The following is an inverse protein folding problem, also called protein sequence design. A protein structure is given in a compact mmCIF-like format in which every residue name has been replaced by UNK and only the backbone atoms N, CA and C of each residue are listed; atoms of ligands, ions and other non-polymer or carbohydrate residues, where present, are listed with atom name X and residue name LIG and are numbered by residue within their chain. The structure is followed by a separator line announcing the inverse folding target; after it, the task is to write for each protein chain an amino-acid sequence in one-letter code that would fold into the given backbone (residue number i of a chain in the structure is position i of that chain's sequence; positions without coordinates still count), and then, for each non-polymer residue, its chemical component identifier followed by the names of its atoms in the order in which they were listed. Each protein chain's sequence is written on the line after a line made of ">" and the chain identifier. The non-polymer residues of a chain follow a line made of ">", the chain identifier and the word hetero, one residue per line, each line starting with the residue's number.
data_IF_936153193041
#
_entry.id   IF_936153193041
#
_cell.length_a   1.000
_cell.length_b   1.000
_cell.length_c   1.000
_cell.angle_alpha   90.00
_cell.angle_beta   90.00
_cell.angle_gamma   90.00
#
_symmetry.space_group_name_H-M   'P 1'
#
loop_
_entity.id
_entity.type
_entity.pdbx_description
1 polymer ?
#
# COMPACT_ATOMS: atom_id res chain seq x y z
N UNK A 1 -2.84 14.48 -0.91
CA UNK A 1 -4.07 13.73 -0.19
C UNK A 1 -3.88 13.70 1.62
N UNK A 2 -4.68 15.11 2.35
CA UNK A 2 -4.71 15.37 2.97
C UNK A 2 -6.04 15.21 3.81
N UNK A 3 -6.50 14.37 4.80
CA UNK A 3 -7.32 13.96 5.61
C UNK A 3 -7.24 13.79 6.89
N UNK A 4 -8.28 14.49 7.66
CA UNK A 4 -7.86 15.13 8.69
C UNK A 4 -8.25 14.21 10.22
N UNK A 5 -8.17 12.61 9.29
CA UNK A 5 -8.81 11.35 10.17
C UNK A 5 -7.53 10.61 9.66
N UNK A 6 -6.39 10.88 9.53
CA UNK A 6 -5.01 10.65 9.18
C UNK A 6 -3.77 11.32 9.71
N UNK A 7 -3.25 10.65 10.43
CA UNK A 7 -1.97 11.45 11.28
C UNK A 7 -1.13 11.97 10.24
N UNK A 8 -0.27 13.04 10.28
CA UNK A 8 0.38 13.33 9.74
C UNK A 8 1.71 12.30 9.15
N UNK A 9 2.25 11.69 10.20
CA UNK A 9 2.80 10.56 9.73
C UNK A 9 2.56 9.08 9.36
N UNK A 10 1.64 8.78 9.56
CA UNK A 10 0.36 8.24 8.37
C UNK A 10 -0.19 8.53 6.77
N UNK A 11 -0.04 9.44 7.07
CA UNK A 11 0.02 10.26 5.54
C UNK A 11 1.29 9.83 4.54
N UNK A 12 1.94 10.29 5.49
CA UNK A 12 3.70 10.01 4.54
C UNK A 12 3.49 8.50 4.72
N UNK A 13 3.58 7.79 5.51
CA UNK A 13 3.99 5.91 5.72
C UNK A 13 2.83 5.30 4.22
N UNK A 14 1.61 6.09 4.12
CA UNK A 14 1.07 5.77 3.21
C UNK A 14 1.46 6.37 1.62
N UNK A 15 2.02 7.22 1.69
CA UNK A 15 2.53 7.94 0.47
C UNK A 15 3.86 7.00 -0.08
N UNK A 16 4.37 6.22 0.95
CA UNK A 16 5.28 5.34 0.71
C UNK A 16 5.20 4.23 1.00
N UNK A 17 4.00 3.72 1.34
CA UNK A 17 3.35 2.44 0.57
C UNK A 17 2.44 2.46 -0.78
N UNK A 18 2.11 3.71 -1.11
CA UNK A 18 1.42 3.53 -2.16
C UNK A 18 2.88 3.47 -3.55
N UNK A 19 3.81 3.87 -3.22
CA UNK A 19 5.42 3.51 -3.93
C UNK A 19 5.67 1.83 -3.98
N UNK A 20 5.40 1.40 -3.02
CA UNK A 20 6.18 -0.08 -2.52
C UNK A 20 5.78 -0.70 -3.60
N UNK A 21 5.82 -1.88 -2.84
CA UNK A 21 5.17 -3.18 -3.60
C UNK A 21 4.18 -3.17 -3.99
N UNK A 22 3.60 -3.91 -5.30
CA UNK A 22 2.04 -4.69 -5.51
C UNK A 22 1.33 -4.29 -3.98
N UNK A 23 2.20 -5.40 -3.11
CA UNK A 23 0.98 -5.82 -1.77
C UNK A 23 0.73 -4.49 -1.22
N UNK A 24 1.53 -3.78 -0.85
CA UNK A 24 1.65 -2.78 -0.12
C UNK A 24 0.94 -1.91 -1.06
N UNK A 25 0.86 -1.33 -1.92
CA UNK A 25 -0.08 -0.34 -2.97
C UNK A 25 -1.42 -1.16 -2.72
N UNK A 26 -1.91 -2.40 -2.55
CA UNK A 26 -3.29 -2.70 -2.18
C UNK A 26 -4.14 -2.44 -0.85
N UNK A 27 -3.10 -2.65 -0.03
CA UNK A 27 -3.58 -2.56 1.63
C UNK A 27 -2.99 -1.23 1.54
N UNK A 28 -2.53 -0.37 1.50
CA UNK A 28 -2.32 1.14 1.54
C UNK A 28 -4.28 1.79 0.91
N UNK A 29 -4.53 1.53 -0.64
CA UNK A 29 -5.77 1.38 -1.14
C UNK A 29 -6.62 1.32 -0.35
N UNK A 30 -6.57 0.03 0.44
CA UNK A 30 -7.80 -0.85 1.42
C UNK A 30 -7.37 0.53 2.82
N UNK A 31 -6.88 0.65 3.21
CA UNK A 31 -6.67 1.60 4.64
C UNK A 31 -7.96 2.74 4.20
N UNK A 32 -6.82 3.50 3.10
CA UNK A 32 -8.35 4.74 2.73
C UNK A 32 -9.76 4.21 2.34
N UNK A 33 -9.81 2.94 1.60
CA UNK A 33 -11.06 3.29 1.51
C UNK A 33 -12.19 2.83 2.37
N UNK A 34 -10.90 2.18 3.41
CA UNK A 34 -12.12 1.73 4.73
C UNK A 34 -12.43 3.30 5.70
N UNK A 35 -11.13 4.15 5.49
CA UNK A 35 -11.65 5.24 6.10
C UNK A 35 -13.06 6.21 5.39
N UNK A 36 -12.82 5.97 3.79
CA UNK A 36 -13.47 6.98 3.26
C UNK A 36 -14.72 6.40 3.20
N UNK A 37 -14.85 5.06 3.65
CA UNK A 37 -16.14 3.89 3.72
C UNK A 37 -16.93 4.33 5.69
N UNK A 38 -15.84 4.76 5.89
CA UNK A 38 -16.57 5.01 7.50
C UNK A 38 -16.46 3.94 8.26
N UNK A 39 -15.77 2.86 7.85
CA UNK A 39 -15.84 1.73 8.67
C UNK A 39 -14.70 1.63 9.65
N UNK A 40 -13.41 2.34 8.90
CA UNK A 40 -12.39 2.50 9.79
C UNK A 40 -12.16 4.04 10.13
N UNK A 41 -12.51 4.52 11.35
CA UNK A 41 -12.49 5.73 11.65
C UNK A 41 -11.19 6.45 11.01
N UNK A 42 -10.10 6.07 11.18
CA UNK A 42 -8.87 6.73 11.16
C UNK A 42 -7.28 6.44 11.40
N UNK A 43 -5.88 6.85 11.01
CA UNK A 43 -5.06 6.34 11.47
C UNK A 43 -4.70 7.52 12.47
N UNK A 44 -4.33 7.11 13.82
CA UNK A 44 -3.85 8.22 14.75
C UNK A 44 -2.67 7.91 15.57
N UNK A 45 -1.95 8.89 15.94
CA UNK A 45 -1.34 8.59 17.23
C UNK A 45 -1.95 8.42 18.64
N UNK A 46 -1.19 7.44 19.16
CA UNK A 46 -1.72 7.03 20.63
C UNK A 46 -2.30 8.12 21.56
N UNK A 47 -1.50 9.40 21.48
CA UNK A 47 -1.98 10.46 22.37
C UNK A 47 -2.67 11.55 21.65
N UNK A 48 -2.91 11.37 20.53
CA UNK A 48 -4.23 12.20 20.09
C UNK A 48 -5.47 12.11 20.77
N UNK A 49 -6.31 13.17 20.72
CA UNK A 49 -7.64 13.33 20.95
C UNK A 49 -8.52 11.96 20.95
N UNK A 50 -8.52 11.47 19.39
CA UNK A 50 -8.98 10.85 19.26
C UNK A 50 -9.13 9.36 19.77
N UNK A 51 -8.10 8.59 19.85
CA UNK A 51 -7.52 7.27 20.45
C UNK A 51 -7.82 7.46 22.12
N UNK A 52 -7.37 8.90 22.82
CA UNK A 52 -7.23 9.48 24.18
C UNK A 52 -8.78 9.38 24.55
N UNK A 53 -9.89 9.74 23.65
CA UNK A 53 -11.29 9.45 24.33
C UNK A 53 -11.59 8.05 23.78
N UNK A 54 -10.96 7.45 22.80
CA UNK A 54 -11.43 6.13 22.66
C UNK A 54 -10.58 4.85 24.37
N UNK A 55 -9.72 5.26 24.64
CA UNK A 55 -9.22 4.30 25.51
C UNK A 55 -9.98 4.80 27.03
N UNK A 56 -10.48 6.13 27.18
CA UNK A 56 -11.54 6.71 28.28
C UNK A 56 -12.63 6.00 28.45
N UNK A 57 -13.64 5.37 27.13
CA UNK A 57 -14.22 5.00 26.60
C UNK A 57 -14.16 3.28 26.80
N UNK A 58 -13.21 2.84 27.20
CA UNK A 58 -12.71 1.31 27.59
C UNK A 58 -12.19 1.72 28.85
N UNK A 59 -12.96 2.69 29.53
CA UNK A 59 -11.80 2.82 30.91
C UNK A 59 -10.93 2.96 31.25
N UNK A 60 -9.64 3.45 30.50
CA UNK A 60 -8.11 2.89 30.39
C UNK A 60 -7.74 4.20 30.34
N UNK A 61 -6.38 4.44 30.17
CA UNK A 61 -5.83 5.86 29.50
C UNK A 61 -4.93 5.63 28.18
N UNK A 62 -4.90 6.61 27.46
CA UNK A 62 -3.88 6.85 25.91
C UNK A 62 -2.76 5.28 25.92
N UNK A 63 -2.21 5.55 26.95
CA UNK A 63 -0.68 4.60 27.11
C UNK A 63 -0.99 3.16 27.21
N UNK A 64 -2.04 3.06 27.54
CA UNK A 64 -2.75 1.26 27.80
C UNK A 64 -3.46 1.10 26.43
N UNK A 65 -3.81 2.09 25.48
CA UNK A 65 -4.41 1.59 24.30
C UNK A 65 -3.32 0.49 23.36
N UNK A 66 -1.89 0.61 23.84
CA UNK A 66 -0.92 0.12 22.72
C UNK A 66 -0.32 -1.05 23.55
N UNK A 67 -0.65 -2.34 23.46
CA UNK A 67 0.43 -3.35 24.32
C UNK A 67 1.93 -2.78 24.22
N UNK A 68 2.41 -3.37 25.64
CA UNK A 68 3.84 -3.13 25.97
C UNK A 68 4.80 -3.62 24.90
N UNK A 69 5.72 -2.75 23.47
CA UNK A 69 6.28 -3.31 22.99
C UNK A 69 5.88 -3.17 21.39
N UNK A 70 4.14 -2.94 21.99
CA UNK A 70 3.52 -2.95 19.76
C UNK A 70 3.51 -1.96 19.90
N UNK A 71 4.01 -1.03 18.19
CA UNK A 71 4.34 -0.09 17.26
C UNK A 71 2.83 0.86 17.25
N UNK A 72 2.19 -0.37 17.12
CA UNK A 72 0.51 0.18 16.74
C UNK A 72 -0.39 -0.91 16.69
N UNK A 73 -1.91 -0.74 17.06
CA UNK A 73 -2.98 -1.91 17.02
C UNK A 73 -4.05 -1.27 16.52
N UNK A 74 -4.74 -2.18 15.85
CA UNK A 74 -6.33 -1.98 15.77
C UNK A 74 -6.97 -1.93 16.62
N UNK A 75 -7.81 -0.73 16.95
CA UNK A 75 -8.54 -0.58 18.48
C UNK A 75 -9.94 -0.66 17.72
N UNK A 76 -10.91 -2.24 17.61
CA UNK A 76 -12.22 -2.74 17.61
C UNK A 76 -13.30 -2.30 18.66
N UNK A 77 -12.97 -2.14 19.84
CA UNK A 77 -13.89 -1.89 20.75
C UNK A 77 -13.77 -0.79 21.41
N UNK A 78 -14.53 0.26 21.60
CA UNK A 78 -15.78 -0.83 22.28
C UNK A 78 -17.17 -1.56 21.21
N UNK A 79 -17.87 -2.14 21.27
CA UNK A 79 -18.37 -3.25 20.02
C UNK A 79 -19.59 -1.99 19.43
N UNK A 80 -19.49 -1.98 18.17
CA UNK A 80 -21.07 -0.85 17.53
C UNK A 80 -20.02 0.32 17.29
N UNK A 81 -19.31 1.00 18.09
CA UNK A 81 -17.84 2.00 17.47
C UNK A 81 -17.16 1.28 15.45
N UNK A 82 -16.88 2.49 14.88
CA UNK A 82 -15.87 1.96 13.61
C UNK A 82 -14.56 1.80 14.55
N UNK A 83 -13.84 0.88 13.88
CA UNK A 83 -12.61 0.70 14.22
C UNK A 83 -11.46 1.50 14.03
N UNK A 84 -10.49 2.02 14.57
CA UNK A 84 -9.54 3.02 14.43
C UNK A 84 -7.88 2.25 14.49
N UNK A 85 -7.29 3.24 13.85
CA UNK A 85 -5.66 2.21 13.94
C UNK A 85 -4.79 3.41 14.81
N UNK A 86 -4.17 2.63 16.11
CA UNK A 86 -3.60 3.70 16.89
C UNK A 86 -1.97 3.29 16.56
N UNK A 87 -1.47 4.35 16.21
CA UNK A 87 0.23 4.23 16.20
C UNK A 87 0.66 4.90 17.41
N UNK A 88 1.83 4.31 17.97
CA UNK A 88 3.29 4.62 18.59
C UNK A 88 3.61 6.10 18.76
N UNK A 89 3.04 6.91 19.39
CA UNK A 89 4.00 8.27 19.24
C UNK A 89 5.53 8.35 19.49
N UNK A 90 6.10 9.26 18.55
CA UNK A 90 7.80 8.90 18.38
C UNK A 90 8.02 8.04 17.88
N UNK A 91 7.44 7.19 17.17
CA UNK A 91 7.51 6.15 15.91
C UNK A 91 9.01 6.09 15.32
N UNK A 92 9.60 5.42 15.22
CA UNK A 92 10.68 5.51 15.18
C UNK A 92 11.48 6.76 13.79
N UNK A 93 12.76 7.09 13.78
CA UNK A 93 13.52 7.54 13.10
C UNK A 93 13.48 6.57 11.40
N UNK A 94 13.85 5.46 11.48
CA UNK A 94 13.36 4.03 10.53
C UNK A 94 11.07 4.18 10.46
N UNK A 95 11.44 4.68 9.00
CA UNK A 95 9.82 4.89 8.59
C UNK A 95 9.61 3.40 7.56
N UNK A 96 10.53 2.39 7.46
CA UNK A 96 10.45 1.36 6.94
C UNK A 96 9.54 0.70 8.05
N UNK A 97 10.20 0.68 9.73
CA UNK A 97 9.30 -0.32 11.05
C UNK A 97 8.42 0.57 11.24
N UNK A 98 7.59 1.79 10.85
CA UNK A 98 6.17 2.84 10.81
C UNK A 98 5.39 2.08 9.60
N UNK A 99 6.05 1.49 8.50
CA UNK A 99 5.59 1.32 7.53
C UNK A 99 4.81 0.03 7.30
N UNK A 100 6.05 -1.13 8.52
CA UNK A 100 5.10 -2.26 8.60
C UNK A 100 4.46 -2.50 9.94
N UNK A 101 4.45 -1.60 11.05
CA UNK A 101 3.37 -1.62 12.08
C UNK A 101 2.27 -1.17 11.68
N UNK A 102 2.26 -0.02 10.72
CA UNK A 102 0.57 0.42 9.92
C UNK A 102 -0.13 -0.75 9.24
N UNK A 103 1.10 -1.23 8.44
CA UNK A 103 0.03 -2.86 7.74
C UNK A 103 -0.41 -3.76 8.69
N UNK A 104 0.49 -4.35 9.54
CA UNK A 104 0.19 -5.35 10.80
C UNK A 104 -1.31 -4.96 11.38
N UNK A 105 -1.12 -3.73 11.87
CA UNK A 105 -2.20 -3.25 12.63
C UNK A 105 -3.30 -3.25 11.51
N UNK A 106 -3.27 -2.81 10.31
CA UNK A 106 -3.97 -3.06 9.10
C UNK A 106 -4.96 -4.78 9.09
N UNK A 107 -3.87 -5.32 9.32
CA UNK A 107 -4.31 -6.92 8.69
C UNK A 107 -5.02 -7.47 10.26
N UNK A 108 -4.75 -7.02 11.60
CA UNK A 108 -5.14 -7.34 12.34
C UNK A 108 -6.76 -6.70 12.91
N UNK A 109 -7.18 -5.22 12.15
CA UNK A 109 -8.84 -5.12 12.05
C UNK A 109 -9.55 -6.11 11.52
N UNK A 110 -9.02 -7.04 10.46
CA UNK A 110 -9.72 -8.03 9.74
C UNK A 110 -11.04 -7.28 9.67
N UNK A 111 -11.03 -6.31 9.01
CA UNK A 111 -12.43 -5.27 8.27
C UNK A 111 -12.59 -6.39 6.92
N UNK A 112 -13.38 -6.69 6.92
CA UNK A 112 -13.68 -7.41 5.58
C UNK A 112 -14.32 -6.08 4.38
N UNK A 113 -12.99 -6.11 3.68
CA UNK A 113 -13.18 -4.60 2.62
C UNK A 113 -13.65 -5.25 1.33
N UNK A 114 -15.41 -5.08 1.76
CA UNK A 114 -16.10 -4.66 0.28
C UNK A 114 -16.15 -3.33 -0.60
N UNK A 115 -15.35 -2.42 -0.50
CA UNK A 115 -15.27 -1.14 -1.05
C UNK A 115 -14.15 -1.83 -2.63
N UNK A 116 -14.50 -0.94 -3.55
CA UNK A 116 -13.61 -1.43 -5.04
C UNK A 116 -12.37 -1.15 -4.72
N UNK A 117 -11.46 -1.95 -5.21
CA UNK A 117 -9.72 -1.05 -5.27
C UNK A 117 -9.57 0.22 -6.13
N UNK A 118 -9.47 1.23 -5.17
CA UNK A 118 -9.24 2.48 -6.33
C UNK A 118 -7.85 2.19 -7.14
N UNK A 119 -7.68 2.05 -8.58
CA UNK A 119 -6.37 1.87 -9.20
C UNK A 119 -5.87 3.43 -8.57
N UNK A 120 -4.31 3.35 -8.22
CA UNK A 120 -3.89 3.98 -8.04
C UNK A 120 -3.02 4.79 -9.23
N UNK A 121 -3.92 6.01 -9.21
CA UNK A 121 -2.83 6.89 -10.88
C UNK A 121 -1.78 7.69 -10.16
N UNK A 122 -0.57 6.80 -10.43
CA UNK A 122 0.88 7.88 -9.72
C UNK A 122 1.05 9.09 -11.33
N UNK A 123 0.18 9.49 -12.53
CA UNK A 123 0.29 10.58 -13.20
C UNK A 123 -0.27 11.79 -12.45
N UNK A 124 -1.44 11.43 -11.54
CA UNK A 124 -2.09 12.72 -11.23
C UNK A 124 -1.91 13.34 -10.03
N UNK A 125 -1.36 14.22 -9.78
CA UNK A 125 -1.31 15.12 -8.66
C UNK A 125 -2.46 15.48 -7.59
N UNK A 126 -2.86 15.23 -7.14
CA UNK A 126 -4.02 15.16 -6.06
C UNK A 126 -5.18 15.22 -6.37
N UNK A 127 -5.91 14.13 -7.34
CA UNK A 127 -7.11 13.80 -7.77
C UNK A 127 -7.86 13.63 -6.48
N UNK A 128 -9.01 14.19 -6.32
CA UNK A 128 -10.25 14.12 -5.72
C UNK A 128 -10.88 13.05 -6.77
N UNK A 129 -12.40 12.37 -5.81
CA UNK A 129 -12.68 11.04 -6.44
C UNK A 129 -12.94 11.45 -8.68
N UNK A 130 -12.43 10.49 -9.05
CA UNK A 130 -13.08 9.97 -10.24
C UNK A 130 -14.28 9.48 -10.10
N UNK A 131 -15.16 9.79 -10.47
CA UNK A 131 -16.66 9.82 -10.89
C UNK A 131 -16.82 8.31 -12.01
N UNK A 132 -15.72 7.99 -12.18
CA UNK A 132 -15.74 6.57 -12.73
C UNK A 132 -16.45 4.99 -11.91
N UNK A 133 -17.08 5.00 -12.48
CA UNK A 133 -18.50 4.17 -11.86
C UNK A 133 -17.29 3.08 -11.02
N UNK A 134 -17.31 2.79 -9.48
CA UNK A 134 -16.69 1.92 -8.79
C UNK A 134 -17.39 0.72 -8.73
N UNK A 135 -16.75 -0.61 -9.39
CA UNK A 135 -16.58 -1.61 -10.06
C UNK A 135 -17.47 -2.19 -8.34
N UNK A 136 -18.50 -2.06 -8.37
CA UNK A 136 -19.10 -3.21 -7.00
C UNK A 136 -19.24 -4.38 -7.50
N UNK A 137 -17.85 -5.25 -6.73
CA UNK A 137 -17.71 -6.98 -6.66
C UNK A 137 -18.53 -7.12 -5.72
N UNK A 138 -19.59 -7.95 -5.99
CA UNK A 138 -20.87 -8.41 -4.75
C UNK A 138 -20.48 -9.68 -4.59
N UNK A 139 -19.47 -10.36 -4.95
CA UNK A 139 -18.74 -11.68 -4.59
C UNK A 139 -17.46 -11.95 -4.49
N UNK A 140 -16.72 -12.68 -3.64
CA UNK A 140 -15.56 -13.16 -3.57
C UNK A 140 -15.11 -13.46 -4.88
N UNK A 141 -15.51 -14.32 -5.98
CA UNK A 141 -15.16 -14.83 -6.95
C UNK A 141 -14.88 -13.34 -7.92
N UNK A 142 -16.11 -12.68 -7.94
CA UNK A 142 -15.70 -11.15 -8.84
C UNK A 142 -14.74 -10.25 -8.45
N UNK A 143 -14.53 -10.46 -6.77
CA UNK A 143 -13.05 -9.61 -6.35
C UNK A 143 -12.06 -10.43 -6.70
N UNK A 144 -11.63 -12.17 -7.04
CA UNK A 144 -10.46 -12.57 -7.24
C UNK A 144 -10.29 -12.37 -8.96
N UNK A 145 -11.36 -12.29 -9.55
CA UNK A 145 -11.12 -12.05 -11.18
C UNK A 145 -10.71 -10.70 -11.40
N UNK A 146 -11.62 -9.53 -10.67
CA UNK A 146 -11.29 -8.01 -10.51
C UNK A 146 -9.51 -7.93 -10.52
N UNK A 147 -9.34 -8.66 -9.27
CA UNK A 147 -7.43 -8.69 -8.82
C UNK A 147 -6.79 -9.37 -9.97
N UNK A 148 -7.20 -10.62 -10.38
CA UNK A 148 -6.52 -11.07 -11.54
C UNK A 148 -6.31 -10.33 -13.04
N UNK A 149 -7.48 -9.60 -13.56
CA UNK A 149 -7.74 -8.66 -14.59
C UNK A 149 -6.66 -7.49 -14.44
N UNK A 150 -6.40 -7.02 -13.19
CA UNK A 150 -5.48 -5.16 -12.83
C UNK A 150 -4.14 -6.44 -12.83
N UNK A 151 -3.81 -7.11 -12.45
CA UNK A 151 -2.61 -8.12 -12.39
C UNK A 151 -2.44 -8.57 -13.85
N UNK A 152 -2.94 -9.09 -14.74
CA UNK A 152 -3.07 -8.90 -16.02
C UNK A 152 -2.71 -7.89 -16.76
N UNK A 153 -3.61 -6.23 -16.20
CA UNK A 153 -3.06 -5.56 -17.01
C UNK A 153 -1.95 -4.95 -17.13
N UNK A 154 -1.55 -5.65 -15.53
CA UNK A 154 -0.02 -4.63 -14.84
C UNK A 154 0.93 -5.38 -15.87
N UNK A 155 0.82 -6.77 -16.13
CA UNK A 155 2.14 -7.60 -16.66
C UNK A 155 1.89 -7.28 -18.18
N UNK A 156 0.88 -6.85 -19.21
CA UNK A 156 0.87 -6.70 -20.06
C UNK A 156 1.30 -5.13 -20.23
N UNK A 157 1.26 -4.00 -19.15
CA UNK A 157 2.38 -3.46 -19.30
C UNK A 157 3.32 -3.36 -19.38
N UNK A 158 3.78 -4.43 -18.37
CA UNK A 158 5.23 -4.09 -17.88
C UNK A 158 6.37 -5.05 -19.56
N UNK A 159 5.19 -6.12 -19.84
CA UNK A 159 5.47 -6.36 -21.31
C UNK A 159 5.67 -6.03 -22.44
N UNK A 160 5.23 -4.50 -22.78
CA UNK A 160 5.10 -3.95 -23.45
C UNK A 160 6.12 -2.86 -23.50
N UNK A 161 6.70 -2.09 -22.09
CA UNK A 161 7.77 -1.84 -21.50
C UNK A 161 9.11 -2.53 -22.07
N UNK A 162 8.63 -4.34 -21.98
CA UNK A 162 10.16 -4.92 -22.06
C UNK A 162 10.29 -4.80 -23.78
N UNK A 163 9.41 -5.38 -24.10
CA UNK A 163 9.13 -5.26 -25.59
C UNK A 163 9.91 -3.40 -26.48
N UNK A 164 9.88 -2.74 -25.77
CA UNK A 164 10.23 -1.41 -26.65
C UNK A 164 11.68 -1.34 -26.00
N UNK A 165 11.80 -1.52 -25.05
CA UNK A 165 13.43 -1.77 -24.40
C UNK A 165 14.13 -2.71 -25.30
N UNK A 166 13.77 -3.97 -25.46
CA UNK A 166 14.91 -4.81 -26.01
C UNK A 166 14.15 -4.24 -27.99
N UNK A 167 13.58 -3.61 -28.15
CA UNK A 167 13.56 -3.31 -29.69
C UNK A 167 14.57 -2.41 -29.99
N UNK A 168 14.75 -0.87 -28.93
CA UNK A 168 15.59 -0.29 -28.77
C UNK A 168 17.16 -0.90 -28.66
N UNK A 169 17.47 -1.51 -27.41
CA UNK A 169 18.83 -2.62 -27.39
C UNK A 169 19.73 -2.95 -28.83
N UNK A 170 18.30 -3.92 -29.88
CA UNK A 170 18.54 -4.20 -31.07
C UNK A 170 19.42 -2.98 -32.06
N UNK A 171 19.10 -1.88 -31.62
CA UNK A 171 19.67 -0.44 -32.62
C UNK A 171 20.62 -0.17 -32.14
N UNK A 172 21.26 -0.71 -30.74
CA UNK A 172 22.52 0.40 -30.44
C UNK A 172 23.02 -0.91 -29.22
N UNK A 173 24.49 -1.42 -30.04
CA UNK A 173 25.27 -2.08 -29.56
C UNK A 173 25.94 -1.79 -27.89
N UNK A 174 25.61 -0.92 -27.69
CA UNK A 174 26.58 -1.18 -25.88
C UNK A 174 24.98 -1.33 -25.21
N UNK A 175 23.83 -0.99 -25.32
CA UNK A 175 22.64 -1.84 -24.66
C UNK A 175 22.81 -3.16 -24.85
N UNK A 176 22.88 -3.96 -26.02
CA UNK A 176 23.03 -5.21 -26.18
C UNK A 176 24.18 -5.61 -25.65
N UNK A 177 25.12 -5.19 -25.31
CA UNK A 177 26.36 -5.65 -24.06
C UNK A 177 26.25 -5.61 -22.80
N UNK A 178 25.09 -4.39 -22.00
CA UNK A 178 24.57 -4.67 -20.65
C UNK A 178 23.58 -5.72 -20.43
N UNK A 179 23.00 -6.56 -21.93
CA UNK A 179 21.81 -7.27 -22.00
C UNK A 179 22.70 -9.23 -21.66
N UNK A 180 23.33 -9.46 -22.97
CA UNK A 180 24.11 -10.28 -22.68
C UNK A 180 24.96 -10.24 -21.18
N UNK A 181 25.10 -9.11 -20.22
CA UNK A 181 25.99 -9.51 -19.26
C UNK A 181 24.81 -10.52 -18.16
N UNK A 182 23.85 -10.15 -17.90
CA UNK A 182 22.82 -10.67 -17.39
C UNK A 182 22.72 -11.95 -18.08
N UNK A 183 22.46 -12.74 -19.33
CA UNK A 183 22.13 -14.20 -19.82
C UNK A 183 23.03 -15.08 -19.60
N UNK A 184 24.50 -14.71 -19.24
CA UNK A 184 25.06 -15.77 -18.65
C UNK A 184 25.64 -15.90 -17.01
N UNK A 185 24.17 -15.27 -16.40
CA UNK A 185 23.65 -15.31 -15.44
C UNK A 185 22.02 -15.97 -14.82
N UNK A 186 21.89 -17.14 -16.41
CA UNK A 186 20.86 -17.67 -16.04
C UNK A 186 19.50 -16.77 -15.85
N UNK A 187 18.80 -16.74 -16.77
CA UNK A 187 17.14 -16.42 -16.93
C UNK A 187 16.63 -17.41 -15.97
N UNK A 188 16.61 -17.95 -14.81
CA UNK A 188 15.62 -18.40 -14.00
C UNK A 188 14.83 -17.15 -13.47
N UNK A 189 12.96 -17.26 -14.08
CA UNK A 189 12.32 -16.93 -13.55
C UNK A 189 11.96 -17.81 -12.29
N UNK A 190 12.99 -17.76 -10.93
CA UNK A 190 12.86 -18.89 -10.13
C UNK A 190 12.58 -17.64 -8.65
N UNK A 191 11.51 -17.37 -8.04
CA UNK A 191 11.21 -17.22 -6.72
C UNK A 191 11.91 -16.62 -5.58
N UNK A 192 13.42 -16.32 -5.87
CA UNK A 192 14.19 -16.06 -4.92
C UNK A 192 14.98 -15.46 -5.03
N UNK A 193 15.08 -14.00 -5.27
CA UNK A 193 15.61 -13.13 -5.34
C UNK A 193 15.37 -11.82 -4.80
N UNK A 194 14.58 -10.79 -3.80
CA UNK A 194 14.24 -9.68 -4.19
C UNK A 194 15.05 -8.37 -4.53
N UNK A 195 16.53 -8.45 -3.93
CA UNK A 195 16.61 -7.12 -4.85
C UNK A 195 17.06 -6.22 -6.25
N UNK A 196 17.05 -7.88 -6.94
CA UNK A 196 17.25 -7.74 -8.28
C UNK A 196 16.18 -6.96 -8.97
N UNK A 197 15.04 -7.74 -8.54
CA UNK A 197 14.16 -7.31 -9.82
C UNK A 197 13.13 -5.75 -9.55
N UNK A 198 13.65 -4.99 -8.40
CA UNK A 198 13.54 -3.93 -8.42
C UNK A 198 14.05 -2.70 -9.30
N UNK A 199 15.53 -3.36 -9.22
CA UNK A 199 16.41 -2.51 -9.96
C UNK A 199 15.48 -2.58 -11.90
N UNK A 200 15.52 -3.62 -12.48
CA UNK A 200 14.72 -3.27 -13.71
C UNK A 200 13.59 -3.26 -13.68
N UNK A 201 13.29 -2.88 -12.50
CA UNK A 201 11.48 -2.39 -12.86
C UNK A 201 11.58 -0.76 -12.45
N UNK A 202 12.49 -0.52 -11.95
CA UNK A 202 12.78 0.74 -11.75
C UNK A 202 13.50 1.50 -13.06
N UNK A 203 14.49 0.72 -13.57
CA UNK A 203 15.56 1.45 -15.17
C UNK A 203 13.87 1.78 -16.19
N UNK A 204 13.50 0.45 -16.14
CA UNK A 204 11.87 0.51 -16.90
C UNK A 204 11.15 1.60 -16.98
N UNK A 205 11.01 2.12 -15.50
CA UNK A 205 10.04 3.08 -15.07
C UNK A 205 10.64 4.69 -15.69
N UNK A 206 11.67 5.16 -15.07
CA UNK A 206 12.55 5.99 -15.30
C UNK A 206 13.00 6.38 -16.79
N UNK A 207 13.10 5.04 -17.76
CA UNK A 207 13.23 5.41 -19.08
C UNK A 207 11.37 5.88 -19.86
N UNK A 208 10.85 5.67 -19.34
CA UNK A 208 9.42 5.63 -20.04
C UNK A 208 9.07 6.83 -19.69
N UNK A 209 9.42 7.94 -18.97
CA UNK A 209 9.09 9.08 -18.98
C UNK A 209 9.86 9.63 -20.22
#
# INVERSE_FOLDING_TARGET
>A
MLDARIDVQAQYALFRLFKGTPLQRVEASQLLSAIQAGVLLGIYQQDQKVPALRAQELGSWWGKLLPAGAESRCVVEPLGKPALIAMRRGTPADTARYDAALLDAWRDCSIGINAPVRPYDATSPGDPPATGAAATCTGAEQRSAALQACADGYQARVDKCLRRFLKRAKGDPELAHQLELTETGGIGCATQSAPLHASCEQTAYDMCR
#
